data_IF_633972175038
#
_entry.id   IF_633972175038
#
_cell.length_a   1.000
_cell.length_b   1.000
_cell.length_c   1.000
_cell.angle_alpha   90.00
_cell.angle_beta   90.00
_cell.angle_gamma   90.00
#
_symmetry.space_group_name_H-M   'P 1'
#
loop_
_entity.id
_entity.type
_entity.pdbx_description
1 polymer ?
#
# COMPACT_ATOMS: atom_id res chain seq x y z
N UNK A 1 -71.84 -14.34 -18.82
CA UNK A 1 -70.73 -14.31 -20.49
C UNK A 1 -69.68 -15.11 -20.93
N UNK A 2 -70.22 -16.16 -21.75
CA UNK A 2 -69.41 -16.68 -22.63
C UNK A 2 -68.88 -17.87 -21.97
N UNK A 3 -68.88 -19.24 -22.38
CA UNK A 3 -69.04 -20.10 -23.71
C UNK A 3 -68.22 -20.68 -23.87
N UNK A 4 -68.06 -22.06 -23.89
CA UNK A 4 -66.98 -23.11 -24.39
C UNK A 4 -66.74 -23.09 -25.64
N UNK A 5 -65.10 -23.68 -26.18
CA UNK A 5 -65.25 -25.12 -27.17
C UNK A 5 -64.15 -25.37 -27.85
N UNK A 6 -63.27 -26.23 -27.13
CA UNK A 6 -62.89 -27.30 -28.11
C UNK A 6 -61.83 -26.42 -29.57
N UNK A 7 -60.63 -27.91 -29.47
CA UNK A 7 -60.74 -28.85 -30.65
C UNK A 7 -59.04 -28.55 -31.17
N UNK A 8 -58.96 -29.45 -31.35
CA UNK A 8 -57.33 -30.24 -32.11
C UNK A 8 -57.29 -29.89 -33.58
N UNK A 9 -55.89 -29.77 -34.01
CA UNK A 9 -55.60 -29.93 -35.37
C UNK A 9 -54.16 -29.90 -35.29
N UNK A 10 -53.11 -30.89 -35.68
CA UNK A 10 -52.56 -31.64 -36.55
C UNK A 10 -52.83 -30.50 -38.04
N UNK A 11 -51.38 -30.43 -38.78
CA UNK A 11 -50.68 -31.35 -39.63
C UNK A 11 -50.13 -30.50 -40.46
N UNK A 12 -49.08 -30.59 -40.86
CA UNK A 12 -48.29 -30.95 -42.35
C UNK A 12 -48.26 -29.96 -43.33
N UNK A 13 -47.50 -29.38 -44.02
CA UNK A 13 -45.96 -29.91 -44.29
C UNK A 13 -45.50 -28.67 -45.46
N UNK A 14 -44.14 -28.18 -45.06
CA UNK A 14 -43.28 -27.73 -46.76
C UNK A 14 -42.27 -28.13 -46.82
N UNK A 15 -41.51 -29.12 -47.21
CA UNK A 15 -39.87 -29.84 -47.48
C UNK A 15 -39.28 -28.57 -48.16
N UNK A 16 -38.16 -27.67 -47.65
CA UNK A 16 -37.35 -27.03 -48.61
C UNK A 16 -36.39 -28.29 -48.21
N UNK A 17 -35.54 -28.99 -48.65
CA UNK A 17 -34.50 -29.82 -48.98
C UNK A 17 -33.71 -28.60 -49.59
N UNK A 18 -32.32 -28.31 -48.66
CA UNK A 18 -31.22 -27.87 -49.40
C UNK A 18 -29.77 -28.79 -48.60
N UNK A 19 -29.75 -29.84 -49.35
CA UNK A 19 -28.19 -30.59 -49.15
C UNK A 19 -27.14 -30.33 -48.32
N UNK A 20 -27.24 -31.09 -46.89
CA UNK A 20 -26.37 -30.51 -46.21
C UNK A 20 -24.97 -30.97 -46.86
N UNK A 21 -24.62 -29.61 -47.13
CA UNK A 21 -22.54 -29.67 -47.71
C UNK A 21 -22.10 -29.75 -46.35
N UNK A 22 -21.17 -30.70 -46.91
CA UNK A 22 -20.28 -31.61 -45.97
C UNK A 22 -19.06 -30.45 -45.30
N UNK A 23 -19.35 -29.13 -46.19
CA UNK A 23 -18.15 -28.14 -46.02
C UNK A 23 -19.01 -27.40 -44.48
N UNK A 24 -20.19 -26.92 -44.57
CA UNK A 24 -20.70 -26.21 -43.41
C UNK A 24 -20.52 -26.51 -42.02
N UNK A 25 -20.17 -28.12 -41.76
CA UNK A 25 -20.19 -29.06 -40.85
C UNK A 25 -18.30 -28.74 -40.28
N UNK A 26 -17.33 -28.63 -40.97
CA UNK A 26 -15.95 -28.55 -40.62
C UNK A 26 -16.04 -27.54 -40.68
N UNK A 27 -16.13 -25.96 -41.04
CA UNK A 27 -16.27 -24.73 -40.95
C UNK A 27 -16.59 -24.62 -39.64
N UNK A 28 -17.75 -25.07 -38.87
CA UNK A 28 -18.26 -24.68 -37.78
C UNK A 28 -17.36 -25.38 -36.53
N UNK A 29 -16.83 -26.42 -36.79
CA UNK A 29 -16.01 -27.17 -35.85
C UNK A 29 -14.50 -26.39 -36.16
N UNK A 30 -14.06 -25.72 -37.21
CA UNK A 30 -12.74 -25.29 -36.74
C UNK A 30 -13.12 -23.60 -36.38
N UNK A 31 -14.24 -23.59 -36.59
CA UNK A 31 -14.04 -21.88 -35.73
C UNK A 31 -14.44 -21.99 -34.24
N UNK A 32 -15.28 -23.12 -33.98
CA UNK A 32 -15.42 -23.64 -32.54
C UNK A 32 -13.95 -23.41 -31.96
N UNK A 33 -13.10 -24.57 -32.28
CA UNK A 33 -11.66 -24.69 -32.15
C UNK A 33 -11.14 -23.57 -31.87
N UNK A 34 -11.04 -22.63 -32.75
CA UNK A 34 -10.28 -21.04 -32.78
C UNK A 34 -10.95 -20.36 -31.50
N UNK A 35 -12.69 -20.50 -31.26
CA UNK A 35 -13.07 -19.11 -30.36
C UNK A 35 -12.26 -19.97 -29.09
N UNK A 36 -12.30 -20.81 -28.77
CA UNK A 36 -11.70 -21.99 -27.71
C UNK A 36 -10.55 -21.57 -27.33
N UNK A 37 -9.57 -21.33 -28.74
CA UNK A 37 -7.99 -20.99 -28.48
C UNK A 37 -7.92 -19.67 -27.76
N UNK A 38 -8.66 -19.11 -28.45
CA UNK A 38 -8.72 -17.51 -28.28
C UNK A 38 -9.10 -17.12 -26.64
N UNK A 39 -10.41 -17.98 -26.61
CA UNK A 39 -10.44 -17.61 -24.97
C UNK A 39 -9.71 -17.91 -24.08
N UNK A 40 -9.10 -19.20 -24.30
CA UNK A 40 -8.00 -20.04 -23.11
C UNK A 40 -6.84 -18.41 -23.42
N UNK A 41 -6.45 -18.65 -24.58
CA UNK A 41 -5.03 -16.89 -24.25
C UNK A 41 -5.59 -15.97 -23.68
N UNK A 42 -7.06 -15.62 -23.76
CA UNK A 42 -7.20 -14.44 -22.94
C UNK A 42 -7.29 -14.43 -21.28
N UNK A 43 -7.40 -15.99 -21.09
CA UNK A 43 -7.79 -16.39 -19.64
C UNK A 43 -6.36 -16.18 -19.13
N UNK A 44 -5.59 -17.00 -19.79
CA UNK A 44 -4.09 -17.19 -19.54
C UNK A 44 -3.66 -15.46 -19.23
N UNK A 45 -3.34 -14.79 -20.00
CA UNK A 45 -3.61 -13.39 -20.00
C UNK A 45 -4.00 -12.63 -18.95
N UNK A 46 -5.69 -12.92 -18.33
CA UNK A 46 -6.06 -12.65 -17.08
C UNK A 46 -5.30 -12.83 -15.78
N UNK A 47 -5.26 -14.03 -15.88
CA UNK A 47 -4.23 -14.65 -14.81
C UNK A 47 -3.20 -13.81 -14.76
N UNK A 48 -2.31 -14.18 -15.86
CA UNK A 48 -1.09 -13.45 -15.30
C UNK A 48 -1.20 -12.17 -14.64
N UNK A 49 -1.96 -11.72 -15.34
CA UNK A 49 -2.12 -9.61 -15.19
C UNK A 49 -2.66 -9.76 -13.61
N UNK A 50 -3.47 -10.65 -13.42
CA UNK A 50 -4.04 -10.99 -11.74
C UNK A 50 -3.04 -11.76 -10.41
N UNK A 51 -1.85 -12.39 -11.12
CA UNK A 51 -0.74 -13.16 -10.49
C UNK A 51 0.39 -12.09 -10.18
N UNK A 52 0.37 -11.41 -11.40
CA UNK A 52 1.17 -9.39 -11.19
C UNK A 52 0.69 -8.46 -10.45
N UNK A 53 -0.21 -8.60 -10.13
CA UNK A 53 -1.08 -7.19 -8.97
C UNK A 53 -1.11 -8.07 -7.35
N UNK A 54 -1.11 -9.24 -7.31
CA UNK A 54 -1.49 -8.98 -6.07
C UNK A 54 -0.22 -9.59 -4.94
N UNK A 55 0.93 -9.70 -5.44
CA UNK A 55 2.15 -10.44 -5.06
C UNK A 55 3.61 -9.98 -4.66
N UNK A 56 3.46 -8.46 -4.48
CA UNK A 56 4.44 -7.72 -3.68
C UNK A 56 3.92 -7.15 -3.43
N UNK A 57 3.12 -7.29 -2.02
CA UNK A 57 3.17 -6.20 -0.70
C UNK A 57 4.89 -6.02 -0.66
N UNK A 58 5.47 -4.97 -0.88
CA UNK A 58 6.75 -4.54 -0.76
C UNK A 58 6.49 -4.30 0.96
N UNK A 59 7.63 -5.20 1.62
CA UNK A 59 7.88 -5.36 3.19
C UNK A 59 8.34 -4.14 3.34
N UNK A 60 7.10 -3.06 4.06
CA UNK A 60 7.79 -1.75 4.39
C UNK A 60 8.14 -1.59 5.41
N UNK A 61 9.76 -1.25 5.73
CA UNK A 61 10.58 -1.50 7.01
C UNK A 61 9.76 -0.51 7.99
N UNK A 62 9.44 0.85 7.50
CA UNK A 62 8.43 1.99 8.36
C UNK A 62 7.59 2.69 7.66
N UNK A 63 6.72 3.27 8.77
CA UNK A 63 5.38 4.18 8.09
C UNK A 63 5.56 5.33 9.20
N UNK A 64 5.28 6.81 8.53
CA UNK A 64 5.23 7.93 8.84
C UNK A 64 3.83 7.99 9.35
N UNK A 65 3.01 8.01 10.36
CA UNK A 65 1.38 8.37 10.96
C UNK A 65 1.64 9.52 10.76
N UNK A 66 1.99 10.71 11.26
CA UNK A 66 1.90 11.84 11.29
C UNK A 66 2.93 12.65 11.05
N UNK A 67 2.97 13.75 10.33
CA UNK A 67 3.81 15.14 10.34
C UNK A 67 3.58 16.25 10.22
N UNK A 68 4.13 17.25 10.32
CA UNK A 68 4.15 18.79 10.11
C UNK A 68 5.09 18.73 8.75
N UNK A 69 4.33 19.39 7.74
CA UNK A 69 4.80 19.68 6.13
C UNK A 69 6.10 20.56 6.10
N UNK A 70 6.24 21.23 7.34
CA UNK A 70 7.68 21.99 7.46
C UNK A 70 8.65 21.42 7.71
N UNK A 71 8.30 20.39 8.38
CA UNK A 71 9.78 18.81 9.28
C UNK A 71 10.32 18.67 8.09
N UNK A 72 11.16 18.93 8.02
CA UNK A 72 12.57 17.96 7.22
C UNK A 72 13.33 17.18 8.29
N UNK A 73 12.73 15.79 7.98
CA UNK A 73 13.36 14.49 8.33
C UNK A 73 14.25 13.44 7.40
N UNK A 74 15.43 12.73 7.55
CA UNK A 74 15.17 11.62 7.55
C UNK A 74 15.70 10.44 8.22
N UNK A 75 15.13 9.30 8.00
CA UNK A 75 14.75 7.91 9.07
C UNK A 75 15.48 6.65 7.73
N UNK A 76 17.02 6.14 8.29
CA UNK A 76 17.59 4.97 8.14
C UNK A 76 17.85 4.49 9.14
N UNK A 77 17.93 3.05 8.62
CA UNK A 77 18.37 1.98 9.23
C UNK A 77 20.21 1.50 9.31
N UNK A 78 20.83 1.54 10.10
CA UNK A 78 22.14 1.90 10.25
C UNK A 78 23.07 0.89 10.76
N UNK A 79 22.26 -0.28 11.17
CA UNK A 79 23.19 -1.76 11.64
C UNK A 79 21.59 -2.42 12.03
N UNK A 80 21.86 -3.44 13.16
CA UNK A 80 20.99 -4.46 13.31
C UNK A 80 20.59 -4.37 15.13
N UNK A 81 21.07 -3.57 15.72
CA UNK A 81 21.02 -3.66 16.89
C UNK A 81 19.38 -2.94 17.34
N UNK A 82 18.69 -3.63 18.24
CA UNK A 82 17.15 -3.24 18.82
C UNK A 82 17.18 -1.86 18.98
N UNK A 83 17.47 -0.86 18.56
CA UNK A 83 17.83 0.67 19.09
C UNK A 83 16.89 1.57 17.80
N UNK A 84 16.33 2.29 19.17
CA UNK A 84 15.91 3.74 17.54
C UNK A 84 16.34 5.19 18.09
N UNK A 85 17.59 5.46 17.29
CA UNK A 85 18.18 7.13 17.92
C UNK A 85 17.12 8.37 17.24
N UNK A 86 17.25 9.54 17.93
CA UNK A 86 17.00 10.75 17.35
C UNK A 86 17.36 11.65 17.35
N UNK A 87 18.06 12.11 16.43
CA UNK A 87 18.94 13.12 15.61
C UNK A 87 18.00 14.53 15.95
N UNK A 88 18.61 15.52 16.24
CA UNK A 88 18.30 16.70 15.71
C UNK A 88 19.43 17.79 15.31
N UNK A 89 19.25 17.98 14.50
CA UNK A 89 20.13 19.28 13.50
C UNK A 89 20.08 20.81 13.82
N UNK A 90 19.83 20.87 14.44
CA UNK A 90 19.17 22.41 15.36
C UNK A 90 20.19 23.22 15.21
N UNK A 91 21.03 24.43 14.64
CA UNK A 91 21.69 25.17 14.96
C UNK A 91 22.08 25.96 16.02
N UNK A 92 20.98 25.42 17.12
CA UNK A 92 20.63 26.00 18.12
C UNK A 92 21.38 25.07 19.10
N UNK A 93 21.58 25.12 19.94
CA UNK A 93 22.34 24.25 21.07
C UNK A 93 21.55 23.39 22.05
N UNK A 94 20.20 23.79 22.41
CA UNK A 94 19.58 23.32 22.61
C UNK A 94 18.15 22.34 22.20
N UNK A 95 17.95 21.06 22.14
CA UNK A 95 16.84 20.73 22.13
C UNK A 95 15.87 20.79 23.00
N UNK A 96 14.58 21.42 22.25
CA UNK A 96 13.44 21.63 23.21
C UNK A 96 12.63 20.77 24.33
N UNK A 97 12.16 21.26 24.71
CA UNK A 97 11.60 20.29 25.75
C UNK A 97 10.27 19.74 25.20
N UNK A 98 10.98 18.08 24.64
CA UNK A 98 9.76 18.04 23.60
C UNK A 98 8.95 16.59 24.98
N UNK A 99 7.74 16.54 24.42
CA UNK A 99 6.92 15.18 24.79
C UNK A 99 7.07 14.70 24.09
N UNK A 100 8.05 13.32 24.69
CA UNK A 100 8.36 11.99 23.96
C UNK A 100 7.31 11.03 23.98
N UNK A 101 6.06 10.24 23.75
CA UNK A 101 5.60 8.70 24.03
C UNK A 101 6.04 7.67 22.32
N UNK A 102 6.34 6.71 23.26
CA UNK A 102 7.08 5.22 22.49
C UNK A 102 5.74 4.27 23.27
N UNK A 103 6.47 3.47 22.49
CA UNK A 103 5.83 1.77 22.97
C UNK A 103 6.54 1.25 24.12
N UNK A 104 7.90 1.30 23.83
CA UNK A 104 8.42 0.09 23.77
C UNK A 104 10.45 0.68 24.48
N UNK A 105 11.21 0.10 25.35
CA UNK A 105 12.96 0.42 24.66
C UNK A 105 12.89 1.65 26.00
N UNK A 106 14.13 1.24 26.80
CA UNK A 106 15.10 1.43 27.91
C UNK A 106 15.15 3.24 27.16
N UNK A 107 15.39 4.25 28.32
CA UNK A 107 15.84 5.57 27.91
C UNK A 107 17.26 5.37 27.40
N UNK A 108 17.91 5.70 26.50
CA UNK A 108 19.41 5.64 26.11
C UNK A 108 19.72 7.38 25.36
N UNK A 109 21.02 7.70 25.87
CA UNK A 109 21.49 8.92 25.29
C UNK A 109 22.82 8.73 24.96
N UNK A 110 23.28 8.94 23.67
CA UNK A 110 24.63 9.32 23.35
C UNK A 110 24.72 10.30 22.26
N UNK A 111 25.56 11.06 23.27
CA UNK A 111 26.48 12.55 22.54
C UNK A 111 25.36 13.08 22.72
N UNK A 112 25.16 14.14 21.23
CA UNK A 112 23.94 14.54 21.16
C UNK A 112 22.61 14.28 20.83
N UNK A 113 22.34 12.87 20.86
CA UNK A 113 21.72 11.75 20.23
C UNK A 113 21.10 11.25 21.61
N UNK A 114 19.78 11.43 21.32
CA UNK A 114 18.45 10.54 22.46
C UNK A 114 17.61 9.58 21.93
N UNK A 115 17.39 8.61 22.63
CA UNK A 115 16.52 7.21 22.04
C UNK A 115 16.28 6.40 22.72
N UNK A 116 16.14 5.13 22.59
CA UNK A 116 15.58 4.20 22.77
C UNK A 116 16.40 3.08 22.76
N UNK A 117 16.65 2.15 23.96
CA UNK A 117 17.35 0.77 23.63
C UNK A 117 16.88 -0.28 24.29
N UNK A 118 16.83 -1.49 23.10
CA UNK A 118 16.28 -2.82 23.35
C UNK A 118 14.97 -2.44 23.41
N UNK A 119 14.20 -1.75 22.14
CA UNK A 119 12.94 -1.96 21.59
C UNK A 119 12.50 -3.16 21.40
N UNK A 120 10.72 -3.11 21.27
CA UNK A 120 10.29 -3.86 20.68
C UNK A 120 9.81 -3.68 19.54
N UNK A 121 9.63 -4.82 18.25
CA UNK A 121 8.85 -4.31 16.96
C UNK A 121 7.58 -5.05 16.79
N UNK A 122 6.46 -4.25 16.16
CA UNK A 122 6.47 -2.90 15.74
C UNK A 122 6.68 -1.91 16.75
N UNK A 123 7.40 -0.96 16.73
CA UNK A 123 8.00 0.10 17.28
C UNK A 123 7.58 1.34 16.76
N UNK A 124 6.47 2.30 17.88
CA UNK A 124 5.96 3.48 17.63
C UNK A 124 7.01 4.84 18.46
N UNK A 125 6.57 5.94 17.86
CA UNK A 125 7.15 7.12 18.52
C UNK A 125 6.48 7.97 18.27
N UNK A 126 6.15 8.78 19.02
CA UNK A 126 4.92 10.40 18.70
C UNK A 126 5.73 11.39 19.72
N UNK A 127 6.01 12.02 18.86
CA UNK A 127 6.99 13.47 19.40
C UNK A 127 5.89 14.88 19.44
N UNK A 128 5.97 15.68 20.25
CA UNK A 128 5.31 16.84 20.52
C UNK A 128 6.12 18.28 21.08
N UNK A 129 6.10 19.00 20.49
CA UNK A 129 6.96 20.16 21.21
C UNK A 129 6.06 21.20 21.58
N UNK A 130 6.24 22.19 22.24
CA UNK A 130 5.39 22.79 22.63
C UNK A 130 5.52 24.74 22.01
N UNK A 131 7.14 24.05 21.49
CA UNK A 131 7.62 25.61 20.41
C UNK A 131 7.87 25.52 19.29
N UNK A 132 8.56 26.36 18.75
CA UNK A 132 9.22 26.24 17.22
C UNK A 132 10.69 25.99 17.92
N UNK A 133 11.49 24.76 17.02
CA UNK A 133 12.63 24.66 17.24
C UNK A 133 13.91 24.97 15.93
N UNK A 134 12.52 26.40 15.50
CA UNK A 134 13.67 26.79 14.27
C UNK A 134 12.87 28.54 14.04
N UNK A 135 13.53 29.11 15.15
CA UNK A 135 12.88 30.67 14.74
C UNK A 135 14.05 31.29 14.19
N UNK A 136 14.00 31.31 12.81
CA UNK A 136 14.54 32.26 11.39
C UNK A 136 14.25 33.95 12.07
N UNK A 137 14.86 34.59 12.37
CA UNK A 137 14.52 35.83 13.01
C UNK A 137 13.93 36.56 11.81
N UNK A 138 14.36 36.20 10.78
CA UNK A 138 14.08 37.11 9.75
C UNK A 138 12.81 36.34 8.91
N UNK A 139 12.80 35.57 8.67
CA UNK A 139 11.50 34.40 8.11
C UNK A 139 10.66 34.17 9.39
N UNK A 140 9.21 34.43 9.65
CA UNK A 140 8.78 33.84 10.88
C UNK A 140 7.91 32.10 10.59
N UNK A 141 9.20 31.38 9.49
CA UNK A 141 8.95 30.36 9.26
C UNK A 141 9.50 29.32 10.21
N UNK A 142 8.57 28.34 11.20
CA UNK A 142 9.68 27.81 12.27
C UNK A 142 8.58 25.98 11.55
N UNK A 143 10.04 25.67 11.62
CA UNK A 143 9.58 23.99 12.13
C UNK A 143 9.32 23.80 13.06
N UNK A 144 8.20 23.07 13.08
CA UNK A 144 6.85 22.30 14.53
C UNK A 144 7.61 20.83 14.34
N UNK A 145 8.59 20.69 15.06
CA UNK A 145 8.00 18.58 15.66
C UNK A 145 6.73 18.48 15.86
N UNK A 146 5.64 18.92 16.00
CA UNK A 146 4.51 18.89 16.50
C UNK A 146 3.78 17.92 15.38
N UNK A 147 3.27 16.61 16.24
CA UNK A 147 2.66 15.80 15.40
C UNK A 147 3.08 15.04 14.15
N UNK A 148 5.13 14.85 14.90
CA UNK A 148 5.54 13.50 13.95
C UNK A 148 5.06 12.14 14.64
N UNK A 149 4.67 11.29 14.14
CA UNK A 149 4.45 10.39 14.45
C UNK A 149 5.02 9.04 13.54
N UNK A 150 5.63 8.03 14.13
CA UNK A 150 6.04 6.94 13.35
C UNK A 150 6.05 5.45 13.62
N UNK A 151 5.76 4.83 13.22
CA UNK A 151 5.92 3.22 13.35
C UNK A 151 7.31 2.50 12.31
N UNK A 152 7.90 1.68 13.24
CA UNK A 152 8.68 0.70 12.38
C UNK A 152 8.76 -0.75 12.93
N UNK A 153 8.71 -0.90 11.78
CA UNK A 153 8.10 -2.64 11.86
C UNK A 153 9.54 -3.40 11.64
N UNK A 154 10.15 -3.05 11.08
CA UNK A 154 11.90 -4.08 10.26
C UNK A 154 12.58 -3.48 12.01
N UNK A 155 13.53 -5.04 12.81
CA UNK A 155 13.78 -5.22 13.99
C UNK A 155 15.42 -4.44 13.03
N UNK A 156 16.37 -3.64 14.12
CA UNK A 156 17.40 -2.80 13.49
C UNK A 156 17.39 -1.32 14.59
N UNK A 157 18.62 -1.36 13.90
CA UNK A 157 19.24 0.21 14.60
C UNK A 157 18.72 1.26 13.67
N UNK A 158 17.82 1.89 14.23
CA UNK A 158 17.02 3.38 13.71
C UNK A 158 17.83 4.90 13.73
N UNK A 159 18.02 5.31 12.76
CA UNK A 159 18.19 6.65 13.36
C UNK A 159 17.21 7.90 12.92
N UNK A 160 16.63 8.15 13.61
CA UNK A 160 15.34 9.68 12.67
C UNK A 160 16.27 10.94 13.12
N UNK A 161 16.68 11.43 12.00
CA UNK A 161 17.47 12.78 12.22
C UNK A 161 16.09 13.69 11.31
N UNK A 162 16.09 15.16 12.42
CA UNK A 162 15.50 15.74 12.16
C UNK A 162 16.73 16.92 11.16
N UNK A 163 16.16 17.39 10.02
CA UNK A 163 17.49 18.67 9.86
C UNK A 163 16.59 19.83 9.32
N UNK A 164 17.46 20.66 8.98
CA UNK A 164 17.06 22.50 8.73
C UNK A 164 16.27 22.15 7.06
#
# INVERSE_FOLDING_TARGET
MNSYLITTALSISLLFGFNTSTDDKLKKEALKDSTLNTQKERLFTQLNDTISKDSIKEKVAYKVISRNPTLKFTIRKIGEQKRVMLSIKNGSKNIPKMSVIRSSGNSLVMGKKKGYDNVQFPFSISMNAPGNYEVNPFSNTASLLNNFEIEIYEPGYWEISFNR
#
